data_IF_232246831767
#
_entry.id   IF_232246831767
#
_cell.length_a   1.000
_cell.length_b   1.000
_cell.length_c   1.000
_cell.angle_alpha   90.00
_cell.angle_beta   90.00
_cell.angle_gamma   90.00
#
_symmetry.space_group_name_H-M   'P 1'
#
loop_
_entity.id
_entity.type
_entity.pdbx_description
1 polymer ?
#
# COMPACT_ATOMS: atom_id res chain seq x y z
N UNK A 1 20.46 53.46 -4.96
CA UNK A 1 20.02 52.89 -4.89
C UNK A 1 19.31 51.78 -4.49
N UNK A 2 18.41 50.65 -5.16
CA UNK A 2 17.49 50.30 -4.57
C UNK A 2 17.53 48.82 -4.75
N UNK A 3 18.52 48.47 -4.43
CA UNK A 3 18.83 47.06 -4.47
C UNK A 3 18.16 46.17 -3.67
N UNK A 4 17.47 46.46 -3.03
CA UNK A 4 17.18 45.82 -1.61
C UNK A 4 15.99 45.35 -2.12
N UNK A 5 15.00 45.67 -3.02
CA UNK A 5 13.68 45.14 -2.97
C UNK A 5 13.52 43.95 -3.93
N UNK A 6 14.80 43.33 -4.74
CA UNK A 6 14.57 42.69 -5.23
C UNK A 6 14.28 41.15 -5.02
N UNK A 7 15.04 40.92 -3.53
CA UNK A 7 15.32 39.84 -3.21
C UNK A 7 13.77 39.22 -1.98
N UNK A 8 12.57 39.89 -2.17
CA UNK A 8 11.86 39.52 -1.57
C UNK A 8 10.72 38.79 -2.32
N UNK A 9 10.56 38.78 -3.98
CA UNK A 9 9.86 37.81 -4.47
C UNK A 9 9.95 36.09 -4.78
N UNK A 10 11.08 36.06 -4.17
CA UNK A 10 11.95 34.97 -4.39
C UNK A 10 11.21 33.59 -3.40
N UNK A 11 10.81 34.31 -2.45
CA UNK A 11 10.41 33.21 -1.70
C UNK A 11 9.38 32.79 -1.15
N UNK A 12 8.45 34.01 -1.98
CA UNK A 12 6.67 32.88 -1.90
C UNK A 12 6.72 31.68 -2.28
N UNK A 13 7.66 31.49 -3.68
CA UNK A 13 7.25 30.57 -4.30
C UNK A 13 7.56 29.26 -3.91
N UNK A 14 7.43 28.82 -3.00
CA UNK A 14 7.90 27.19 -1.86
C UNK A 14 7.06 27.08 -1.36
N UNK A 15 6.07 28.15 -1.21
CA UNK A 15 4.96 27.13 -0.07
C UNK A 15 3.53 26.60 -0.63
N UNK A 16 3.38 26.84 -1.94
CA UNK A 16 2.40 26.40 -2.68
C UNK A 16 1.94 24.55 -2.95
N UNK A 17 3.47 24.37 -2.76
CA UNK A 17 3.71 23.43 -3.50
C UNK A 17 3.38 22.35 -2.46
N UNK A 18 3.63 22.20 -1.61
CA UNK A 18 3.70 21.39 -0.60
C UNK A 18 2.80 20.61 0.28
N UNK A 19 1.50 21.28 0.32
CA UNK A 19 0.77 21.29 1.01
C UNK A 19 -0.26 19.95 0.81
N UNK A 20 0.20 19.91 -0.61
CA UNK A 20 -1.32 18.68 -0.58
C UNK A 20 -0.48 17.11 -0.44
N UNK A 21 -1.24 16.58 0.33
CA UNK A 21 -1.53 15.39 0.69
C UNK A 21 -1.87 14.84 -0.20
N UNK A 22 -1.42 13.41 -1.15
CA UNK A 22 -1.79 12.81 -1.46
C UNK A 22 -3.02 11.89 -1.20
N UNK A 23 -4.27 11.79 -1.78
CA UNK A 23 -5.36 11.09 -1.24
C UNK A 23 -4.14 9.39 -1.32
N UNK A 24 -4.99 8.62 -0.27
CA UNK A 24 -4.59 7.29 -0.33
C UNK A 24 -5.40 6.36 -0.01
N UNK A 25 -5.33 5.47 -0.66
CA UNK A 25 -5.99 4.12 -0.58
C UNK A 25 -5.46 3.14 0.65
N UNK A 26 -6.36 2.76 1.24
CA UNK A 26 -6.47 1.27 2.44
C UNK A 26 -6.26 -0.01 1.53
N UNK A 27 -5.41 -1.09 1.21
CA UNK A 27 -5.38 -2.44 0.91
C UNK A 27 -5.14 -3.34 1.90
N UNK A 28 -6.21 -4.24 2.12
CA UNK A 28 -6.20 -5.11 3.40
C UNK A 28 -6.42 -6.34 2.64
N UNK A 29 -5.69 -7.43 3.03
CA UNK A 29 -5.85 -8.62 2.83
C UNK A 29 -5.61 -9.75 3.95
N UNK A 30 -5.62 -11.21 3.74
CA UNK A 30 -5.30 -12.22 4.36
C UNK A 30 -3.85 -12.71 3.25
N UNK A 31 -3.14 -12.98 3.62
CA UNK A 31 -1.69 -13.40 3.30
C UNK A 31 -1.80 -14.99 3.50
N UNK A 32 -1.55 -16.30 2.75
CA UNK A 32 -1.21 -17.46 2.96
C UNK A 32 0.70 -17.35 2.51
N UNK A 33 0.37 -18.45 2.99
CA UNK A 33 2.27 -19.12 3.25
C UNK A 33 3.56 -18.04 3.68
N UNK A 34 2.92 -17.00 4.52
CA UNK A 34 4.05 -16.36 5.36
C UNK A 34 4.83 -17.15 6.21
N UNK A 35 5.77 -17.67 6.16
CA UNK A 35 6.58 -18.44 7.11
C UNK A 35 7.15 -17.47 8.35
N UNK A 36 8.01 -16.64 8.09
CA UNK A 36 8.71 -15.56 9.09
C UNK A 36 8.54 -14.64 8.91
N UNK A 37 9.36 -13.37 9.97
CA UNK A 37 9.66 -12.51 9.40
C UNK A 37 10.83 -11.89 8.66
N UNK A 38 11.56 -13.00 8.69
CA UNK A 38 12.41 -12.43 7.15
C UNK A 38 11.62 -12.41 5.71
N UNK A 39 9.91 -13.48 5.85
CA UNK A 39 9.49 -13.59 4.66
C UNK A 39 8.67 -12.47 4.23
N UNK A 40 8.62 -11.88 5.61
CA UNK A 40 7.72 -10.83 5.63
C UNK A 40 8.49 -9.71 5.40
N UNK A 41 9.62 -9.22 5.32
CA UNK A 41 10.16 -8.13 5.19
C UNK A 41 10.47 -8.32 3.83
N UNK A 42 11.15 -9.35 2.89
CA UNK A 42 11.10 -9.99 1.65
C UNK A 42 9.46 -9.41 0.91
N UNK A 43 8.53 -10.21 1.21
CA UNK A 43 6.94 -9.56 0.51
C UNK A 43 7.07 -7.92 0.86
N UNK A 44 7.45 -7.48 1.75
CA UNK A 44 7.38 -6.10 1.71
C UNK A 44 7.76 -5.50 0.93
N UNK A 45 8.93 -5.76 0.95
CA UNK A 45 10.31 -4.69 0.10
C UNK A 45 10.10 -4.97 -1.60
N UNK A 46 9.46 -6.30 -1.59
CA UNK A 46 8.72 -6.50 -2.74
C UNK A 46 7.73 -5.65 -3.47
N UNK A 47 7.04 -5.19 -2.70
CA UNK A 47 5.35 -4.64 -3.24
C UNK A 47 5.86 -3.43 -3.00
N UNK A 48 7.03 -2.75 -2.06
CA UNK A 48 7.55 -1.48 -2.15
C UNK A 48 7.86 -0.78 -3.12
N UNK A 49 8.47 -2.01 -4.12
CA UNK A 49 9.17 -1.84 -5.22
C UNK A 49 7.97 -1.05 -6.51
N UNK A 50 6.87 -1.55 -5.91
CA UNK A 50 6.06 -0.63 -7.33
C UNK A 50 5.70 0.61 -7.28
N UNK A 51 5.83 2.12 -7.68
CA UNK A 51 6.14 3.44 -7.63
C UNK A 51 4.70 3.68 -6.80
N UNK A 52 3.67 3.12 -7.05
CA UNK A 52 2.32 3.76 -6.38
C UNK A 52 1.72 2.75 -4.96
N UNK A 53 2.93 1.65 -4.78
CA UNK A 53 2.73 1.40 -3.21
C UNK A 53 3.18 2.57 -2.22
N UNK A 54 2.91 3.68 -0.67
CA UNK A 54 3.37 3.98 -0.59
C UNK A 54 3.98 3.19 0.69
N UNK A 55 3.16 2.41 1.15
CA UNK A 55 3.49 1.41 2.23
C UNK A 55 2.98 -0.09 2.14
N UNK A 56 3.91 -1.17 2.56
CA UNK A 56 3.34 -2.25 2.72
C UNK A 56 4.00 -2.49 4.06
N UNK A 57 3.11 -3.73 4.69
CA UNK A 57 3.24 -4.48 5.94
C UNK A 57 2.67 -5.54 5.71
N UNK A 58 3.93 -6.65 6.27
CA UNK A 58 3.25 -7.82 5.80
C UNK A 58 3.39 -8.57 7.76
N UNK A 59 2.14 -9.21 7.97
CA UNK A 59 2.13 -9.32 9.44
C UNK A 59 2.00 -10.95 9.27
N UNK A 60 3.59 -11.66 10.38
CA UNK A 60 3.42 -13.22 10.17
C UNK A 60 2.12 -13.79 11.34
N UNK A 61 2.12 -12.80 11.98
CA UNK A 61 1.59 -13.53 13.30
C UNK A 61 -0.44 -13.28 12.96
N UNK A 62 -0.67 -12.41 12.21
CA UNK A 62 -1.78 -12.18 12.05
C UNK A 62 -2.20 -12.86 10.53
N UNK A 63 -1.33 -13.26 9.90
CA UNK A 63 -1.51 -13.17 7.67
C UNK A 63 -2.09 -12.63 7.57
N UNK A 64 -1.46 -10.65 7.57
CA UNK A 64 -1.97 -9.94 6.94
C UNK A 64 -1.24 -9.00 6.22
N UNK A 65 -1.92 -8.72 5.38
CA UNK A 65 -1.13 -7.63 4.37
C UNK A 65 -1.77 -6.10 4.44
N UNK A 66 -1.39 -5.23 4.86
CA UNK A 66 -1.84 -3.76 4.79
C UNK A 66 -0.81 -2.91 3.48
N UNK A 67 -1.69 -2.36 2.52
CA UNK A 67 -0.71 -1.72 2.19
C UNK A 67 -1.22 -0.18 1.72
N UNK A 68 -0.76 0.66 1.80
CA UNK A 68 -1.11 2.25 1.36
C UNK A 68 -0.65 2.48 -0.01
N UNK A 69 -1.91 3.04 -1.05
CA UNK A 69 -1.32 3.31 -2.39
C UNK A 69 -2.04 4.40 -3.18
N UNK A 70 -2.06 5.18 -3.80
CA UNK A 70 -2.07 6.46 -4.25
C UNK A 70 -3.61 5.82 -4.54
N UNK A 71 -4.22 6.92 -4.38
CA UNK A 71 -5.85 6.91 -4.64
C UNK A 71 -5.81 6.19 -6.07
N UNK A 72 -4.79 7.07 -7.48
CA UNK A 72 -5.31 6.72 -8.09
C UNK A 72 -4.19 5.59 -9.03
N UNK A 73 -3.82 4.63 -8.22
CA UNK A 73 -2.78 3.67 -8.14
C UNK A 73 -4.19 2.73 -9.15
N UNK A 74 -3.36 2.34 -10.07
CA UNK A 74 -4.08 0.71 -11.01
C UNK A 74 -3.78 -0.43 -10.33
N UNK A 75 -2.92 -0.91 -9.33
CA UNK A 75 -3.01 -2.00 -8.99
C UNK A 75 -3.95 -2.72 -8.12
N UNK A 76 -3.94 -3.75 -8.58
CA UNK A 76 -4.82 -4.97 -8.49
C UNK A 76 -4.51 -5.82 -7.84
N UNK A 77 -5.29 -7.12 -7.06
CA UNK A 77 -5.30 -8.21 -6.59
C UNK A 77 -5.04 -8.94 -7.26
N UNK A 78 -4.94 -8.94 -8.61
CA UNK A 78 -4.30 -9.81 -9.69
C UNK A 78 -3.04 -9.74 -9.54
N UNK A 79 -2.42 -8.30 -9.53
CA UNK A 79 -1.03 -7.97 -9.58
C UNK A 79 -0.29 -8.00 -8.69
N UNK A 80 -0.83 -7.78 -7.86
CA UNK A 80 -0.14 -8.10 -6.64
C UNK A 80 0.47 -9.63 -6.07
N UNK A 81 -0.73 -10.65 -6.54
CA UNK A 81 -0.73 -12.14 -6.60
C UNK A 81 0.22 -12.40 -7.36
N UNK A 82 0.33 -11.82 -8.08
CA UNK A 82 1.62 -11.97 -9.60
C UNK A 82 2.62 -12.22 -8.54
N UNK A 83 3.04 -10.76 -8.06
CA UNK A 83 4.36 -9.71 -7.66
C UNK A 83 4.77 -11.18 -6.58
N UNK A 84 3.85 -11.32 -5.77
CA UNK A 84 4.05 -12.65 -4.39
C UNK A 84 4.33 -13.88 -5.26
N UNK A 85 3.73 -14.32 -6.20
CA UNK A 85 3.80 -16.00 -6.21
C UNK A 85 5.27 -16.49 -6.21
N UNK A 86 6.35 -15.59 -6.76
CA UNK A 86 7.73 -16.38 -6.62
C UNK A 86 7.86 -16.67 -5.05
N UNK A 87 7.34 -15.58 -4.19
CA UNK A 87 7.33 -16.02 -2.58
C UNK A 87 6.27 -16.86 -2.03
N UNK A 88 6.16 -17.83 -2.90
CA UNK A 88 4.56 -18.66 -2.58
C UNK A 88 3.63 -17.64 -1.71
N UNK A 89 3.37 -16.88 -2.01
CA UNK A 89 2.59 -16.32 -1.06
C UNK A 89 1.06 -15.81 -1.75
N UNK A 90 0.13 -15.89 -1.55
CA UNK A 90 -1.01 -15.48 -2.13
C UNK A 90 -2.00 -14.96 -1.42
N UNK A 91 -2.85 -13.58 -1.42
CA UNK A 91 -3.41 -13.19 -0.79
C UNK A 91 -4.63 -13.23 -1.04
N UNK A 92 -5.94 -13.13 0.11
CA UNK A 92 -7.03 -13.55 -0.33
C UNK A 92 -7.53 -12.38 0.61
N UNK A 93 -9.28 -12.32 0.21
CA UNK A 93 -10.05 -11.82 1.27
C UNK A 93 -9.69 -10.24 0.92
N UNK A 94 -9.01 -9.98 -0.07
CA UNK A 94 -8.73 -8.10 -0.75
C UNK A 94 -9.85 -7.33 -0.47
N UNK A 95 -9.69 -6.11 0.06
CA UNK A 95 -10.23 -5.04 0.06
C UNK A 95 -9.60 -4.05 -0.34
N UNK A 96 -10.28 -2.81 -0.69
CA UNK A 96 -9.20 -1.08 -0.94
C UNK A 96 -10.93 -0.02 -0.60
N UNK A 97 -10.15 0.49 -0.02
CA UNK A 97 -10.86 1.93 0.11
C UNK A 97 -10.35 3.22 0.95
N UNK A 98 -10.50 4.20 0.54
CA UNK A 98 -10.05 5.48 1.06
C UNK A 98 -9.41 5.36 2.42
N UNK A 99 -8.37 5.81 2.67
CA UNK A 99 -7.75 5.73 3.82
C UNK A 99 -8.45 6.22 4.73
N UNK A 100 -9.14 7.67 4.75
CA UNK A 100 -9.93 8.52 5.95
C UNK A 100 -10.93 7.62 5.91
N UNK A 101 -11.45 6.67 5.12
CA UNK A 101 -12.90 6.37 5.60
C UNK A 101 -12.78 4.86 5.93
N UNK A 102 -11.42 4.36 5.68
CA UNK A 102 -11.54 2.78 5.87
C UNK A 102 -10.69 2.70 6.81
N UNK A 103 -10.97 2.07 8.44
CA UNK A 103 -10.48 1.86 9.51
C UNK A 103 -9.40 0.49 9.49
N UNK A 104 -8.62 0.08 9.79
CA UNK A 104 -7.91 -0.75 9.56
C UNK A 104 -8.69 -1.52 10.60
N UNK A 105 -8.50 -3.12 9.89
CA UNK A 105 -9.30 -4.36 10.53
C UNK A 105 -8.40 -5.55 10.35
N UNK A 106 -7.95 -5.97 11.13
CA UNK A 106 -7.36 -7.40 10.53
C UNK A 106 -8.58 -8.40 10.40
N UNK A 107 -8.02 -8.81 8.84
CA UNK A 107 -8.53 -9.83 8.52
C UNK A 107 -8.66 -11.35 8.88
N UNK A 108 -9.75 -12.35 9.22
CA UNK A 108 -9.14 -13.64 10.19
C UNK A 108 -9.38 -14.40 8.62
N UNK A 109 -8.04 -15.14 8.52
CA UNK A 109 -7.51 -15.79 7.20
C UNK A 109 -8.14 -17.16 7.32
N UNK A 110 -9.00 -17.34 8.76
CA UNK A 110 -9.34 -18.77 8.60
C UNK A 110 -10.95 -18.29 8.37
N UNK A 111 -11.10 -17.32 8.58
CA UNK A 111 -12.83 -17.05 8.32
C UNK A 111 -13.49 -16.34 7.39
N UNK A 112 -12.88 -15.63 6.34
CA UNK A 112 -12.66 -14.43 5.46
C UNK A 112 -13.26 -15.54 4.83
N UNK A 113 -13.40 -16.92 3.72
CA UNK A 113 -14.68 -16.85 2.98
C UNK A 113 -14.49 -16.81 2.09
N UNK A 114 -13.59 -16.03 1.17
CA UNK A 114 -13.05 -16.05 -0.17
C UNK A 114 -13.44 -16.92 -0.87
N UNK A 115 -13.97 -17.30 -1.90
CA UNK A 115 -14.30 -18.74 -2.85
C UNK A 115 -13.14 -18.74 -3.51
N UNK A 116 -12.37 -19.95 -3.85
CA UNK A 116 -11.73 -20.30 -4.22
C UNK A 116 -11.83 -20.14 -5.76
N UNK A 117 -10.49 -19.68 -6.03
CA UNK A 117 -10.91 -19.01 -7.46
C UNK A 117 -11.37 -19.57 -8.55
N UNK A 118 -11.56 -20.15 -8.75
CA UNK A 118 -12.14 -20.82 -9.44
C UNK A 118 -11.84 -21.51 -10.36
N UNK A 119 -11.19 -21.19 -10.13
CA UNK A 119 -11.56 -21.52 -10.99
C UNK A 119 -11.58 -21.88 -11.95
N UNK A 120 -11.50 -21.53 -11.86
CA UNK A 120 -11.87 -22.17 -12.84
C UNK A 120 -11.77 -21.78 -13.57
#
# INVERSE_FOLDING_TARGET
MNHALRFLAVGLLVFGVNERTAAQDLVQAAVDGLQDAEHARTASQLIQQQPEVLMARFDVRTRNMMLHVAESASISRNQINALLAPLGLQVRCYSRGAVRDTPFRHVNADECGDPLPLDR
#
